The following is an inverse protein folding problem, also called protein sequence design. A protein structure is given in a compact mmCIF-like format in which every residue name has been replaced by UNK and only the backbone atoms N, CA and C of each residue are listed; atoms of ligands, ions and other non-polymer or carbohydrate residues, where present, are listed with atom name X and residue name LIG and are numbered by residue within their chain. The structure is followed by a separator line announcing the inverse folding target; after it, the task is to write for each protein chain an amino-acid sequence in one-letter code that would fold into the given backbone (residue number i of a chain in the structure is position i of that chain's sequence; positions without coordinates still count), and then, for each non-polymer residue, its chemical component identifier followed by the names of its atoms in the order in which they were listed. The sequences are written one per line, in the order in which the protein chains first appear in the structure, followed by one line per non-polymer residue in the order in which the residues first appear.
data_IF_553497324166
#
_entry.id   IF_553497324166
#
_cell.length_a   1.000
_cell.length_b   1.000
_cell.length_c   1.000
_cell.angle_alpha   90.00
_cell.angle_beta   90.00
_cell.angle_gamma   90.00
#
_symmetry.space_group_name_H-M   'P 1'
#
loop_
_entity.id
_entity.type
_entity.pdbx_description
1 polymer ?
#
# COMPACT_ATOMS: atom_id res chain seq x y z
N UNK A 1 31.10 3.44 0.55
CA UNK A 1 31.38 2.32 -0.28
C UNK A 1 31.29 0.82 0.19
N UNK A 2 31.35 0.52 1.01
CA UNK A 2 31.16 -1.45 2.03
C UNK A 2 29.45 -1.21 1.89
N UNK A 3 28.77 -0.23 2.16
CA UNK A 3 27.68 -0.42 2.14
C UNK A 3 26.54 -0.88 0.93
N UNK A 4 26.77 0.50 -0.26
CA UNK A 4 26.47 -0.16 -1.50
C UNK A 4 26.79 -1.12 -2.19
N UNK A 5 28.11 -1.39 -2.04
CA UNK A 5 28.68 -3.08 -2.78
C UNK A 5 28.10 -4.13 -1.90
N UNK A 6 27.83 -4.84 -0.62
CA UNK A 6 27.03 -4.89 -0.18
C UNK A 6 25.76 -5.33 -0.13
N UNK A 7 24.83 -3.93 -0.40
CA UNK A 7 23.49 -4.07 -0.84
C UNK A 7 23.71 -4.70 -2.64
N UNK A 8 24.20 -4.36 -3.24
CA UNK A 8 24.49 -4.77 -4.62
C UNK A 8 24.85 -6.15 -4.87
N UNK A 9 25.58 -6.95 -4.08
CA UNK A 9 25.92 -8.19 -3.91
C UNK A 9 25.02 -8.79 -3.18
N UNK A 10 24.16 -8.74 -2.17
CA UNK A 10 23.29 -9.11 -1.71
C UNK A 10 22.44 -9.10 -2.72
N UNK A 11 21.27 -8.16 -3.16
CA UNK A 11 20.39 -8.16 -4.25
C UNK A 11 20.91 -9.12 -5.57
N UNK A 12 22.28 -9.26 -5.84
CA UNK A 12 22.74 -9.77 -7.25
C UNK A 12 22.30 -11.58 -6.38
N UNK A 13 22.58 -11.69 -5.38
CA UNK A 13 22.65 -12.92 -4.75
C UNK A 13 20.85 -13.34 -4.42
N UNK A 14 20.07 -12.64 -4.08
CA UNK A 14 18.94 -12.99 -3.93
C UNK A 14 18.40 -12.95 -5.19
N UNK A 15 18.94 -12.23 -6.53
CA UNK A 15 18.60 -12.74 -7.29
C UNK A 15 18.51 -13.71 -8.52
N UNK A 16 20.05 -14.51 -7.92
CA UNK A 16 20.38 -15.69 -8.45
C UNK A 16 19.82 -16.59 -7.71
N UNK A 17 19.72 -16.91 -6.87
CA UNK A 17 18.90 -18.24 -6.15
C UNK A 17 17.54 -17.62 -6.57
N UNK A 18 16.79 -16.95 -6.49
CA UNK A 18 15.56 -16.81 -7.07
C UNK A 18 15.19 -17.26 -9.01
N UNK A 19 16.06 -17.24 -9.16
CA UNK A 19 16.45 -17.76 -10.84
C UNK A 19 16.71 -19.03 -10.68
N UNK A 20 17.79 -19.45 -9.63
CA UNK A 20 17.97 -20.81 -9.87
C UNK A 20 16.46 -21.80 -9.65
N UNK A 21 16.20 -21.05 -8.27
CA UNK A 21 14.76 -21.82 -7.86
C UNK A 21 14.04 -22.02 -8.62
N UNK A 22 13.37 -20.86 -9.48
CA UNK A 22 12.55 -20.47 -10.84
C UNK A 22 12.84 -21.68 -11.67
N UNK A 23 13.99 -21.78 -12.26
CA UNK A 23 14.79 -22.58 -13.09
C UNK A 23 14.16 -24.02 -13.21
N UNK A 24 14.67 -24.89 -11.42
CA UNK A 24 14.49 -26.03 -11.01
C UNK A 24 13.29 -26.20 -10.87
N UNK A 25 12.11 -25.15 -10.37
CA UNK A 25 10.74 -25.28 -10.20
C UNK A 25 9.91 -25.25 -12.22
N UNK A 26 10.40 -24.77 -12.66
CA UNK A 26 10.26 -25.05 -14.09
C UNK A 26 10.75 -25.92 -15.11
N UNK A 27 11.56 -26.41 -15.01
CA UNK A 27 12.18 -27.61 -15.61
C UNK A 27 11.48 -28.78 -14.55
N UNK A 28 10.97 -29.32 -13.27
CA UNK A 28 10.03 -29.89 -12.74
C UNK A 28 8.51 -30.24 -13.36
N UNK A 29 8.12 -29.14 -13.60
CA UNK A 29 7.01 -28.83 -14.42
C UNK A 29 6.90 -29.03 -15.76
N UNK A 30 8.25 -29.31 -16.43
CA UNK A 30 7.77 -29.51 -18.10
C UNK A 30 7.98 -28.35 -18.66
N UNK A 31 7.86 -27.00 -17.62
CA UNK A 31 7.31 -25.33 -18.26
C UNK A 31 8.89 -24.87 -18.45
N UNK A 32 8.78 -24.41 -20.32
CA UNK A 32 9.70 -23.11 -20.28
C UNK A 32 9.45 -21.89 -20.42
N UNK A 33 10.57 -21.00 -19.93
CA UNK A 33 10.86 -19.51 -19.52
C UNK A 33 9.63 -18.76 -20.94
N UNK A 34 9.48 -19.48 -22.21
CA UNK A 34 8.88 -18.88 -23.02
C UNK A 34 7.20 -18.71 -23.47
N UNK A 35 7.24 -20.28 -22.16
CA UNK A 35 5.87 -20.78 -22.76
C UNK A 35 4.58 -19.83 -21.83
N UNK A 36 3.52 -20.00 -21.84
CA UNK A 36 2.67 -19.54 -21.31
C UNK A 36 2.58 -19.49 -19.75
N UNK A 37 2.66 -21.12 -19.91
CA UNK A 37 2.77 -21.61 -18.23
C UNK A 37 4.00 -20.60 -17.76
N UNK A 38 5.16 -20.84 -17.79
CA UNK A 38 6.34 -20.30 -17.56
C UNK A 38 6.35 -18.82 -17.49
N UNK A 39 5.52 -18.26 -18.22
CA UNK A 39 5.46 -16.63 -17.82
C UNK A 39 4.64 -16.36 -16.90
N UNK A 40 3.68 -17.28 -16.51
CA UNK A 40 2.40 -17.20 -15.63
C UNK A 40 3.43 -17.44 -14.08
N UNK A 41 3.62 -18.53 -14.14
CA UNK A 41 4.15 -19.01 -12.87
C UNK A 41 5.46 -17.95 -12.67
N UNK A 42 6.07 -16.88 -13.53
CA UNK A 42 6.80 -16.11 -12.85
C UNK A 42 6.02 -14.99 -12.49
N UNK A 43 5.27 -14.37 -13.48
CA UNK A 43 4.41 -13.35 -12.88
C UNK A 43 3.48 -13.76 -11.88
N UNK A 44 3.36 -14.95 -11.17
CA UNK A 44 2.51 -15.01 -10.16
C UNK A 44 3.57 -15.15 -9.37
N UNK A 45 4.93 -15.37 -9.20
CA UNK A 45 5.84 -14.94 -8.28
C UNK A 45 6.30 -13.78 -7.40
N UNK A 46 6.33 -12.75 -8.79
CA UNK A 46 7.11 -11.60 -8.81
C UNK A 46 5.93 -10.65 -8.41
N UNK A 47 4.68 -11.13 -8.90
CA UNK A 47 3.58 -10.23 -8.85
C UNK A 47 3.12 -10.53 -7.34
N UNK A 48 2.51 -11.53 -6.49
CA UNK A 48 2.52 -12.11 -5.15
C UNK A 48 4.01 -11.78 -4.04
N UNK A 49 4.51 -12.24 -4.72
CA UNK A 49 5.60 -12.87 -3.88
C UNK A 49 6.20 -11.59 -3.16
N UNK A 50 6.29 -10.49 -4.43
CA UNK A 50 6.65 -8.73 -3.45
C UNK A 50 5.50 -8.64 -2.37
N UNK A 51 4.32 -8.49 -2.94
CA UNK A 51 3.10 -8.14 -1.84
C UNK A 51 2.93 -9.15 -0.50
N UNK A 52 3.30 -10.09 -0.62
CA UNK A 52 3.05 -11.06 0.34
C UNK A 52 4.22 -10.84 1.59
N UNK A 53 5.74 -11.07 1.00
CA UNK A 53 6.79 -10.31 1.57
C UNK A 53 6.86 -8.94 2.60
N UNK A 54 6.23 -8.00 1.79
CA UNK A 54 5.92 -6.57 1.89
C UNK A 54 4.88 -6.98 3.20
N UNK A 55 3.43 -7.71 3.17
CA UNK A 55 2.57 -7.78 3.82
C UNK A 55 3.14 -8.09 5.64
N UNK A 56 3.79 -9.46 5.24
CA UNK A 56 4.97 -10.15 6.55
C UNK A 56 5.27 -8.95 6.91
N UNK A 57 6.13 -8.31 6.59
CA UNK A 57 7.72 -6.81 7.13
C UNK A 57 7.01 -5.91 7.59
N UNK A 58 5.14 -5.54 6.60
CA UNK A 58 4.50 -4.11 7.45
C UNK A 58 5.00 -3.63 8.86
N UNK A 59 4.57 -4.49 9.78
CA UNK A 59 4.91 -3.88 10.58
C UNK A 59 6.05 -3.85 11.29
N UNK A 60 6.77 -5.11 10.90
CA UNK A 60 8.73 -4.76 11.55
C UNK A 60 9.10 -2.93 10.81
N UNK A 61 8.71 -3.15 9.48
CA UNK A 61 9.52 -1.70 8.75
C UNK A 61 8.64 -0.50 9.40
N UNK A 62 7.44 -0.38 9.76
CA UNK A 62 6.54 1.26 10.40
C UNK A 62 7.17 1.20 11.46
N UNK A 63 7.51 0.14 12.04
CA UNK A 63 8.10 0.42 13.85
C UNK A 63 9.46 0.82 13.62
N UNK A 64 10.50 0.65 12.31
CA UNK A 64 12.08 0.57 12.84
C UNK A 64 12.05 1.69 11.57
N UNK A 65 10.76 2.49 10.83
CA UNK A 65 10.83 3.57 10.02
C UNK A 65 10.37 4.69 10.90
N UNK A 66 9.52 4.72 11.44
CA UNK A 66 8.91 5.87 12.28
C UNK A 66 9.64 5.92 13.46
N UNK A 67 10.07 4.62 14.30
CA UNK A 67 10.95 4.62 15.62
C UNK A 67 9.81 4.30 16.33
N UNK A 68 8.40 4.09 16.05
CA UNK A 68 7.50 4.02 16.80
C UNK A 68 7.83 3.09 17.79
N UNK A 69 7.18 3.73 19.75
CA UNK A 69 7.46 2.94 20.54
C UNK A 69 6.07 2.40 21.28
N UNK A 70 6.05 1.08 21.34
CA UNK A 70 4.93 0.50 21.38
C UNK A 70 4.82 0.25 22.85
N UNK A 71 3.64 0.81 23.23
CA UNK A 71 3.28 0.85 24.66
C UNK A 71 3.04 -0.52 25.26
N UNK A 72 3.68 -0.68 26.35
CA UNK A 72 3.82 -2.31 26.67
C UNK A 72 3.07 -2.70 28.26
N UNK A 73 2.80 -1.14 28.55
CA UNK A 73 2.41 -0.71 29.83
C UNK A 73 2.29 0.95 30.09
N UNK A 74 1.25 1.45 29.87
CA UNK A 74 1.35 2.73 30.14
C UNK A 74 2.07 3.48 31.14
N UNK A 75 2.52 4.82 30.76
CA UNK A 75 3.25 5.13 32.08
C UNK A 75 2.81 6.50 32.30
N UNK A 76 1.88 7.46 31.35
CA UNK A 76 1.47 8.53 31.51
C UNK A 76 -0.56 8.35 31.33
N UNK A 77 -0.71 9.34 31.76
CA UNK A 77 -2.44 9.35 31.24
C UNK A 77 -3.03 9.36 29.84
N UNK A 78 -2.25 9.84 29.25
CA UNK A 78 -2.25 9.90 27.33
C UNK A 78 -2.20 8.39 26.51
N UNK A 79 -1.03 8.07 27.46
CA UNK A 79 -0.89 6.45 27.05
C UNK A 79 -1.80 5.42 27.83
N UNK A 80 -2.80 5.84 28.82
CA UNK A 80 -3.30 4.77 29.34
C UNK A 80 -4.63 4.68 28.69
N UNK A 81 -4.99 6.39 28.08
CA UNK A 81 -6.62 6.56 26.98
C UNK A 81 -6.09 6.20 25.85
N UNK A 82 -5.15 5.81 25.39
CA UNK A 82 -4.68 5.44 23.94
C UNK A 82 -5.30 4.00 23.90
N UNK A 83 -4.22 3.75 25.22
CA UNK A 83 -4.76 1.92 24.84
C UNK A 83 -6.39 1.19 25.40
N UNK A 84 -6.50 2.10 26.16
CA UNK A 84 -7.86 1.84 26.27
C UNK A 84 -9.01 2.17 25.16
N UNK A 85 -8.86 3.59 24.52
CA UNK A 85 -9.58 3.77 23.51
C UNK A 85 -9.53 2.64 22.45
N UNK A 86 -8.58 2.40 22.22
CA UNK A 86 -7.93 1.37 20.97
C UNK A 86 -8.62 -0.29 21.22
N UNK A 87 -8.19 -0.41 22.34
CA UNK A 87 -9.22 -1.45 23.36
C UNK A 87 -10.64 -1.51 23.19
N UNK A 88 -11.47 -0.48 23.44
CA UNK A 88 -13.02 -0.34 23.35
C UNK A 88 -13.10 -0.61 22.21
N UNK A 89 -12.37 0.22 21.25
CA UNK A 89 -13.03 0.34 19.51
C UNK A 89 -12.35 -1.00 19.16
N UNK A 90 -12.07 -1.61 19.37
CA UNK A 90 -11.41 -3.39 18.83
C UNK A 90 -12.39 -3.76 19.11
N UNK A 91 -12.49 -4.65 20.67
CA UNK A 91 -13.92 -5.00 20.91
C UNK A 91 -15.28 -4.82 20.41
N UNK A 92 -15.65 -3.12 20.02
CA UNK A 92 -16.89 -3.17 19.41
C UNK A 92 -16.66 -3.51 17.96
N UNK A 93 -15.92 -3.73 17.35
CA UNK A 93 -15.76 -3.50 15.89
C UNK A 93 -15.32 -5.33 15.81
N UNK A 94 -14.90 -6.12 16.86
CA UNK A 94 -14.84 -7.65 16.77
C UNK A 94 -13.60 -8.49 16.47
N UNK A 95 -12.06 -7.22 16.43
CA UNK A 95 -11.14 -7.81 16.11
C UNK A 95 -10.26 -8.03 17.72
N UNK A 96 -9.36 -8.76 17.59
CA UNK A 96 -8.43 -8.74 18.31
C UNK A 96 -7.50 -7.08 18.93
N UNK A 97 -7.30 -7.01 20.14
CA UNK A 97 -6.35 -5.35 20.18
C UNK A 97 -5.00 -5.54 19.37
N UNK A 98 -5.34 -4.64 18.15
CA UNK A 98 -4.15 -3.88 17.72
C UNK A 98 -2.39 -3.72 19.40
N UNK A 99 -1.18 -3.59 18.59
CA UNK A 99 -0.60 -3.21 18.81
C UNK A 99 -0.63 -1.49 19.23
N UNK A 100 -0.17 -0.88 20.19
CA UNK A 100 -0.55 0.38 19.95
C UNK A 100 0.77 0.94 20.01
N UNK A 101 1.36 2.08 19.69
CA UNK A 101 2.70 2.42 19.51
C UNK A 101 2.51 4.01 19.31
N UNK A 102 3.19 4.99 19.93
CA UNK A 102 2.97 6.33 19.72
C UNK A 102 5.12 6.96 18.60
N UNK A 103 5.13 7.64 17.93
CA UNK A 103 6.11 8.16 17.37
C UNK A 103 6.08 9.46 17.15
N UNK A 104 7.47 9.73 17.16
CA UNK A 104 7.77 10.78 17.17
C UNK A 104 7.25 12.03 16.06
N UNK A 105 6.86 12.31 15.75
CA UNK A 105 6.35 13.37 14.32
C UNK A 105 5.74 14.76 14.61
N UNK A 106 5.89 16.07 14.16
CA UNK A 106 5.28 17.07 14.68
C UNK A 106 3.90 17.12 13.58
N UNK A 107 3.93 16.01 12.63
CA UNK A 107 2.88 16.15 11.51
C UNK A 107 1.33 15.22 12.86
N UNK A 108 0.07 15.98 12.20
CA UNK A 108 -1.30 15.27 13.04
C UNK A 108 -1.03 13.81 11.94
N UNK A 109 -0.83 12.28 12.32
CA UNK A 109 -1.16 11.60 11.84
C UNK A 109 -1.49 10.02 12.75
N UNK A 110 -1.80 9.48 12.15
CA UNK A 110 -1.93 7.95 12.46
C UNK A 110 -2.18 7.15 11.59
N UNK A 111 -1.60 5.40 11.76
CA UNK A 111 -1.49 4.62 10.89
C UNK A 111 -2.09 3.51 11.32
N UNK A 112 -2.55 2.70 10.78
CA UNK A 112 -2.78 1.21 10.88
C UNK A 112 -2.02 0.14 9.97
N UNK A 113 -1.48 -0.94 10.56
CA UNK A 113 -0.64 -1.97 9.68
C UNK A 113 -0.85 -3.65 10.16
N UNK A 114 -0.59 -4.01 9.48
CA UNK A 114 0.21 -5.77 9.73
C UNK A 114 -0.07 -6.39 9.06
N UNK A 115 -0.03 -7.79 9.13
CA UNK A 115 -0.53 -9.17 8.29
C UNK A 115 -2.09 -9.74 8.39
N UNK A 116 -2.37 -9.48 9.49
CA UNK A 116 -3.81 -9.40 9.53
C UNK A 116 -4.74 -8.93 10.45
N UNK A 117 -5.98 -8.87 10.59
CA UNK A 117 -7.11 -8.19 11.37
C UNK A 117 -6.38 -8.50 13.33
N UNK A 118 -5.92 -9.63 13.04
CA UNK A 118 -5.48 -10.62 14.77
C UNK A 118 -3.90 -10.29 14.92
N UNK A 119 -3.60 -9.38 13.54
CA UNK A 119 -1.79 -8.87 14.20
C UNK A 119 -1.81 -8.11 13.51
N UNK A 120 -2.42 -7.07 14.33
CA UNK A 120 -1.57 -5.30 13.59
C UNK A 120 -1.10 -4.46 14.59
N UNK A 121 -1.08 -3.45 14.30
CA UNK A 121 -0.63 -1.88 14.96
C UNK A 121 -0.71 -0.76 14.55
N UNK A 122 -1.88 -0.30 15.56
CA UNK A 122 -2.06 1.48 15.70
C UNK A 122 -0.87 2.14 15.86
N UNK A 123 -0.31 2.93 15.33
CA UNK A 123 0.65 3.87 15.64
C UNK A 123 -0.10 5.47 15.67
N UNK A 124 0.21 5.89 16.61
CA UNK A 124 0.09 7.89 16.84
C UNK A 124 1.37 8.96 16.37
N UNK A 125 0.92 10.03 15.75
CA UNK A 125 2.25 10.78 15.89
C UNK A 125 2.30 11.30 17.17
N UNK A 126 3.09 11.88 17.97
CA UNK A 126 3.26 13.26 18.58
C UNK A 126 2.13 14.29 18.58
N UNK A 127 2.78 14.74 17.21
CA UNK A 127 1.70 16.35 16.64
C UNK A 127 0.55 15.83 16.57
N UNK A 128 -0.24 14.94 16.74
CA UNK A 128 -1.57 14.26 16.56
C UNK A 128 -2.08 15.00 18.01
N UNK A 129 -1.41 13.87 18.68
CA UNK A 129 -1.91 14.17 20.28
C UNK A 129 -1.72 15.76 20.69
N UNK A 130 -0.72 16.44 20.27
CA UNK A 130 -0.66 17.30 20.77
C UNK A 130 -1.55 18.57 19.65
N UNK A 131 -2.50 18.45 19.19
CA UNK A 131 -2.94 19.18 18.23
C UNK A 131 -4.49 19.34 18.20
N UNK A 132 -4.97 17.81 18.43
CA UNK A 132 -6.47 17.47 18.35
C UNK A 132 -6.70 17.52 19.91
N UNK A 133 -8.66 17.95 19.72
CA UNK A 133 -8.30 17.04 21.07
C UNK A 133 -8.94 16.11 21.26
N UNK A 134 -9.18 14.97 22.36
CA UNK A 134 -9.85 14.14 22.51
C UNK A 134 -10.50 13.06 21.89
N UNK A 135 -11.63 14.23 21.47
CA UNK A 135 -12.67 13.42 20.42
C UNK A 135 -12.25 13.48 18.91
N UNK A 136 -11.46 14.29 18.65
CA UNK A 136 -11.24 14.58 17.37
C UNK A 136 -10.23 13.27 17.00
N UNK A 137 -8.96 12.94 18.24
CA UNK A 137 -8.27 11.89 17.97
C UNK A 137 -8.90 10.61 18.36
N UNK A 138 -9.63 10.23 19.16
CA UNK A 138 -10.60 9.13 19.21
C UNK A 138 -11.15 8.70 17.41
N UNK A 139 -12.09 9.46 16.82
CA UNK A 139 -12.19 9.54 15.71
C UNK A 139 -10.89 9.07 14.54
N UNK A 140 -10.17 9.75 14.40
CA UNK A 140 -8.95 9.29 14.06
C UNK A 140 -8.27 7.68 14.38
N UNK A 141 -8.44 7.23 15.38
CA UNK A 141 -7.93 6.11 16.03
C UNK A 141 -8.99 5.20 15.84
N UNK A 142 -10.48 5.37 15.78
CA UNK A 142 -11.72 4.38 15.42
C UNK A 142 -11.72 4.59 13.62
N UNK A 143 -11.39 5.37 12.93
CA UNK A 143 -10.76 5.58 11.27
C UNK A 143 -9.52 4.18 11.20
N UNK A 144 -8.40 4.08 11.91
CA UNK A 144 -7.43 3.34 11.75
C UNK A 144 -8.02 1.63 12.00
N UNK A 145 -8.68 1.63 13.41
CA UNK A 145 -8.82 0.41 13.73
C UNK A 145 -10.51 0.06 12.50
N UNK A 146 -10.98 1.22 12.29
CA UNK A 146 -11.69 0.19 10.98
C UNK A 146 -11.02 -0.34 9.56
N UNK A 147 -10.19 0.40 9.44
CA UNK A 147 -9.27 -0.20 8.76
C UNK A 147 -8.13 -1.47 8.92
N UNK A 148 -8.44 -1.72 10.24
CA UNK A 148 -8.11 -3.16 10.62
C UNK A 148 -8.78 -4.20 10.82
N UNK A 149 -10.42 -3.56 10.91
CA UNK A 149 -11.30 -4.38 10.79
C UNK A 149 -11.80 -5.07 9.25
N UNK A 150 -11.63 -4.27 8.77
CA UNK A 150 -12.25 -4.11 7.40
C UNK A 150 -11.22 -5.32 6.35
N UNK A 151 -9.97 -5.18 7.44
CA UNK A 151 -9.10 -6.52 6.69
C UNK A 151 -7.91 -5.69 5.52
N UNK A 152 -7.97 -4.22 4.95
CA UNK A 152 -7.78 -3.38 4.79
C UNK A 152 -6.49 -3.82 3.64
N UNK A 153 -5.49 -4.07 4.67
CA UNK A 153 -4.16 -4.31 4.41
C UNK A 153 -4.37 -5.55 3.31
N UNK A 154 -4.37 -6.79 4.25
CA UNK A 154 -4.38 -8.04 3.21
C UNK A 154 -5.66 -7.86 1.72
N UNK A 155 -6.54 -6.74 1.64
CA UNK A 155 -6.75 -6.85 0.77
C UNK A 155 -6.19 -6.09 -0.23
N UNK A 156 -5.75 -5.02 -0.05
CA UNK A 156 -4.78 -4.17 -0.70
C UNK A 156 -3.58 -4.79 -1.19
N UNK A 157 -3.13 -5.61 -0.55
CA UNK A 157 -1.75 -6.49 -0.81
C UNK A 157 -2.34 -7.46 -1.96
N UNK A 158 -3.45 -8.16 -1.46
CA UNK A 158 -3.90 -9.75 -2.53
C UNK A 158 -4.65 -8.58 -4.06
N UNK A 159 -5.35 -7.24 -3.83
CA UNK A 159 -5.34 -6.34 -5.17
C UNK A 159 -3.99 -5.93 -6.30
N UNK A 160 -2.97 -5.71 -5.12
CA UNK A 160 -1.59 -5.31 -5.81
C UNK A 160 -1.07 -6.29 -6.35
N UNK A 161 -0.84 -7.82 -5.74
CA UNK A 161 -0.79 -9.14 -5.89
C UNK A 161 -1.25 -9.25 -7.31
N UNK A 162 -2.61 -9.38 -7.97
CA UNK A 162 -3.10 -9.80 -8.72
C UNK A 162 -2.77 -8.85 -9.88
N UNK A 163 -2.59 -7.39 -9.55
CA UNK A 163 -2.70 -6.45 -10.36
C UNK A 163 -1.19 -6.36 -11.49
N UNK A 164 -0.37 -6.54 -10.07
CA UNK A 164 1.15 -7.22 -10.65
C UNK A 164 1.48 -8.16 -11.25
N UNK A 165 0.58 -9.15 -11.10
CA UNK A 165 0.85 -10.30 -11.87
C UNK A 165 0.37 -10.49 -12.91
N UNK A 166 -1.09 -9.16 -13.48
CA UNK A 166 -1.44 -9.46 -14.49
C UNK A 166 -0.58 -8.35 -15.10
N UNK A 167 -0.04 -7.47 -15.07
CA UNK A 167 0.84 -6.88 -15.63
C UNK A 167 1.75 -6.84 -16.43
N UNK A 168 2.82 -7.82 -15.14
CA UNK A 168 3.93 -8.90 -15.76
C UNK A 168 3.12 -9.73 -16.83
N UNK A 169 2.47 -10.45 -16.73
CA UNK A 169 2.25 -11.68 -17.64
C UNK A 169 1.72 -11.11 -19.11
N UNK A 170 0.67 -10.21 -19.02
CA UNK A 170 0.25 -9.22 -19.99
C UNK A 170 1.47 -8.92 -21.08
N UNK A 171 2.08 -8.05 -20.28
CA UNK A 171 3.42 -7.52 -21.29
C UNK A 171 4.36 -8.48 -21.51
N UNK A 172 4.52 -9.60 -20.89
CA UNK A 172 5.77 -10.54 -20.95
C UNK A 172 5.02 -11.31 -22.71
N UNK A 173 3.52 -11.78 -22.64
CA UNK A 173 2.81 -12.51 -23.48
C UNK A 173 2.77 -11.24 -24.85
N UNK A 174 1.82 -9.90 -24.86
CA UNK A 174 2.24 -9.42 -25.54
C UNK A 174 3.50 -8.71 -26.32
N UNK A 175 4.65 -8.66 -25.48
CA UNK A 175 5.90 -8.05 -26.19
C UNK A 175 6.53 -9.22 -26.70
N UNK A 176 6.13 -10.52 -26.29
CA UNK A 176 6.65 -12.12 -27.12
C UNK A 176 5.68 -12.10 -29.05
N UNK A 177 4.49 -11.64 -28.50
CA UNK A 177 3.71 -11.77 -30.14
C UNK A 177 4.56 -10.85 -30.59
N UNK A 178 4.82 -9.27 -30.41
CA UNK A 178 5.38 -8.54 -31.15
C UNK A 178 6.57 -8.84 -32.14
N UNK A 179 7.81 -9.95 -30.85
CA UNK A 179 8.63 -9.88 -31.14
C UNK A 179 9.11 -11.30 -31.92
N UNK A 180 7.96 -11.52 -32.39
CA UNK A 180 7.70 -13.14 -33.58
C UNK A 180 7.35 -12.25 -34.67
N UNK A 181 6.28 -11.28 -34.37
CA UNK A 181 5.93 -10.33 -35.69
C UNK A 181 7.18 -9.70 -36.68
N UNK A 182 7.82 -9.54 -35.30
CA UNK A 182 8.65 -8.13 -36.18
C UNK A 182 10.14 -9.28 -36.40
N UNK A 183 10.74 -10.46 -36.03
CA UNK A 183 11.82 -10.92 -36.39
C UNK A 183 11.83 -11.94 -36.75
N UNK A 184 10.06 -12.31 -37.69
CA UNK A 184 9.75 -13.91 -37.63
C UNK A 184 10.95 -14.83 -38.73
N UNK A 185 11.78 -13.91 -39.38
CA UNK A 185 12.88 -14.12 -40.35
C UNK A 185 14.35 -14.78 -39.75
N UNK A 186 14.55 -14.35 -39.07
CA UNK A 186 16.38 -14.06 -38.25
C UNK A 186 16.14 -15.61 -37.15
N UNK A 187 16.60 -16.68 -37.77
CA UNK A 187 17.58 -17.94 -36.78
C UNK A 187 18.19 -17.62 -36.19
N UNK A 188 18.08 -16.96 -35.03
CA UNK A 188 19.45 -16.73 -34.09
C UNK A 188 18.22 -15.96 -32.53
N UNK A 189 18.04 -17.15 -32.43
CA UNK A 189 18.38 -17.55 -30.89
C UNK A 189 18.46 -16.93 -29.16
N UNK A 190 18.28 -15.35 -29.89
CA UNK A 190 18.17 -14.21 -28.44
C UNK A 190 16.80 -14.05 -28.40
N UNK A 191 16.85 -13.70 -27.17
CA UNK A 191 15.85 -12.28 -26.84
C UNK A 191 16.07 -11.53 -27.40
N UNK A 192 15.66 -10.98 -28.66
CA UNK A 192 15.27 -9.72 -28.87
C UNK A 192 15.51 -8.56 -28.27
N UNK A 193 16.22 -7.76 -28.87
CA UNK A 193 16.22 -6.29 -28.31
C UNK A 193 14.94 -5.49 -28.41
N UNK A 194 13.81 -5.92 -29.22
CA UNK A 194 12.63 -6.02 -29.31
C UNK A 194 11.95 -5.62 -28.36
N UNK A 195 12.11 -7.28 -28.40
CA UNK A 195 11.14 -8.45 -27.00
C UNK A 195 11.56 -7.21 -25.65
N UNK A 196 12.53 -6.83 -25.24
CA UNK A 196 12.72 -6.54 -23.94
C UNK A 196 12.34 -4.59 -24.24
N UNK A 197 12.32 -4.10 -25.08
CA UNK A 197 11.53 -2.75 -25.98
C UNK A 197 10.69 -2.50 -25.15
N UNK A 198 9.42 -3.60 -25.88
CA UNK A 198 8.03 -3.95 -25.83
C UNK A 198 7.66 -4.45 -24.49
N UNK A 199 8.13 -5.10 -23.92
CA UNK A 199 8.07 -6.22 -22.68
C UNK A 199 8.22 -4.79 -21.40
N UNK A 200 9.46 -3.77 -21.33
CA UNK A 200 8.75 -2.51 -20.75
C UNK A 200 7.61 -1.65 -21.11
N UNK A 201 7.73 -1.24 -22.45
CA UNK A 201 6.98 -0.66 -22.95
C UNK A 201 5.25 -0.71 -22.49
N UNK A 202 5.43 -2.16 -22.81
CA UNK A 202 3.77 -2.91 -22.27
C UNK A 202 3.79 -2.56 -20.80
N UNK A 203 4.71 -3.15 -19.99
CA UNK A 203 4.68 -2.79 -18.39
C UNK A 203 4.48 -1.74 -17.91
N UNK A 204 4.72 -0.57 -18.51
CA UNK A 204 4.71 1.05 -18.00
C UNK A 204 2.95 1.67 -18.44
N UNK A 205 2.62 0.91 -19.63
CA UNK A 205 1.62 1.45 -19.78
C UNK A 205 0.49 0.32 -19.21
N UNK A 206 0.52 -1.03 -18.66
CA UNK A 206 -0.48 -1.96 -18.15
C UNK A 206 0.13 -1.36 -16.44
N UNK A 207 1.08 -0.79 -15.97
CA UNK A 207 1.39 -0.41 -15.14
C UNK A 207 0.28 0.87 -14.39
N UNK A 208 0.69 1.91 -15.42
CA UNK A 208 -0.58 3.03 -15.23
C UNK A 208 -1.97 2.85 -15.17
N UNK A 209 -2.87 1.63 -15.97
CA UNK A 209 -4.07 1.71 -15.70
C UNK A 209 -4.10 1.09 -14.52
N UNK A 210 -3.15 -0.64 -13.94
CA UNK A 210 -3.11 -1.06 -12.90
C UNK A 210 -3.41 -0.02 -11.60
N UNK A 211 -2.42 1.36 -11.61
CA UNK A 211 -2.67 2.23 -11.15
C UNK A 211 -3.93 2.78 -10.66
N UNK A 212 -4.78 3.18 -12.20
CA UNK A 212 -6.23 3.58 -11.63
C UNK A 212 -7.09 2.83 -10.47
N UNK A 213 -7.34 1.26 -11.38
CA UNK A 213 -7.83 0.60 -10.56
C UNK A 213 -7.76 0.32 -8.85
N UNK A 214 -6.37 0.17 -8.76
CA UNK A 214 -5.82 0.24 -7.19
C UNK A 214 -6.19 1.72 -6.45
N UNK A 215 -5.90 2.54 -7.29
CA UNK A 215 -6.21 4.19 -5.98
C UNK A 215 -7.82 3.92 -6.26
N UNK A 216 -8.57 3.72 -7.15
CA UNK A 216 -10.16 3.41 -7.16
C UNK A 216 -10.51 3.03 -5.86
N UNK A 217 -10.21 1.77 -6.20
CA UNK A 217 -9.81 0.91 -4.77
C UNK A 217 -9.52 1.61 -3.17
N UNK A 218 -8.75 1.95 -3.27
CA UNK A 218 -8.39 2.83 -2.16
C UNK A 218 -9.08 4.24 -1.69
N UNK A 219 -9.71 4.48 -2.30
CA UNK A 219 -10.44 6.07 -2.38
C UNK A 219 -12.02 5.13 -1.73
N UNK A 220 -12.26 4.04 -2.04
CA UNK A 220 -13.42 3.16 -1.34
C UNK A 220 -13.68 2.70 -0.01
N UNK A 221 -12.16 2.22 0.20
CA UNK A 221 -11.51 1.87 1.35
C UNK A 221 -11.73 3.32 2.46
N UNK A 222 -11.41 4.16 2.46
CA UNK A 222 -11.35 5.30 3.24
C UNK A 222 -12.93 5.84 3.06
N UNK A 223 -13.44 5.79 2.36
CA UNK A 223 -14.77 5.97 2.62
C UNK A 223 -15.56 5.06 3.66
N UNK A 224 -15.80 3.59 3.63
CA UNK A 224 -15.46 2.46 4.29
C UNK A 224 -14.96 2.61 5.97
N UNK A 225 -13.67 3.01 6.08
CA UNK A 225 -13.17 3.34 6.85
C UNK A 225 -14.08 4.28 7.91
N UNK A 226 -14.17 6.14 7.30
CA UNK A 226 -15.00 6.66 8.09
C UNK A 226 -16.12 6.10 8.62
N UNK A 227 -16.92 5.91 7.63
CA UNK A 227 -18.21 4.88 8.17
C UNK A 227 -18.01 4.21 9.23
N UNK A 228 -17.33 3.19 8.95
CA UNK A 228 -16.80 2.59 10.74
C UNK A 228 -16.26 3.19 11.90
N UNK A 229 -15.83 4.35 11.37
CA UNK A 229 -15.37 5.44 12.80
C UNK A 229 -16.77 5.96 12.92
N UNK A 230 -17.64 6.64 12.07
CA UNK A 230 -18.94 7.08 12.38
C UNK A 230 -19.86 5.90 13.47
N UNK A 231 -19.45 4.66 12.94
CA UNK A 231 -19.95 3.40 14.19
C UNK A 231 -20.02 3.27 15.12
N UNK A 232 -18.59 3.43 15.37
CA UNK A 232 -17.86 3.10 16.50
C UNK A 232 -17.81 4.24 17.54
N UNK A 233 -17.78 5.73 17.12
CA UNK A 233 -17.42 6.88 18.10
C UNK A 233 -18.51 8.19 17.63
N UNK A 234 -19.87 7.85 16.36
CA UNK A 234 -20.30 9.28 16.08
C UNK A 234 -19.72 9.40 14.84
N UNK A 235 -20.85 9.91 14.31
CA UNK A 235 -20.37 10.67 13.17
C UNK A 235 -20.08 12.18 13.33
N UNK A 236 -20.48 13.18 14.33
CA UNK A 236 -19.97 14.02 14.70
C UNK A 236 -18.56 14.47 14.56
N UNK A 237 -17.66 13.22 15.65
CA UNK A 237 -16.62 13.25 16.40
C UNK A 237 -15.67 13.09 14.86
N UNK A 238 -15.77 12.36 13.76
CA UNK A 238 -15.52 12.37 12.46
C UNK A 238 -15.26 13.60 11.71
N UNK A 239 -16.10 14.03 11.74
CA UNK A 239 -16.56 15.19 10.71
C UNK A 239 -15.46 16.57 11.63
N UNK A 240 -15.81 16.35 12.71
CA UNK A 240 -14.58 17.33 13.53
C UNK A 240 -12.91 16.96 13.64
N UNK A 241 -12.70 15.39 13.18
CA UNK A 241 -11.52 15.30 13.30
C UNK A 241 -11.18 15.61 11.74
N UNK A 242 -11.88 15.38 10.80
CA UNK A 242 -11.24 15.79 9.26
C UNK A 242 -11.24 17.72 8.53
N UNK A 243 -12.20 18.14 9.71
CA UNK A 243 -12.02 19.06 9.63
C UNK A 243 -10.81 19.71 10.10
N UNK A 244 -10.35 19.59 11.78
CA UNK A 244 -9.26 19.66 11.94
C UNK A 244 -7.81 19.70 10.85
N UNK A 245 -7.81 17.96 10.67
CA UNK A 245 -6.70 17.99 9.26
C UNK A 245 -7.36 18.73 8.34
N UNK A 246 -7.85 19.33 7.77
CA UNK A 246 -8.25 20.13 6.52
C UNK A 246 -7.31 21.34 6.74
N UNK A 247 -7.42 22.18 8.23
CA UNK A 247 -7.38 23.69 8.82
C UNK A 247 -5.28 22.97 8.77
N UNK A 248 -5.09 21.60 9.20
CA UNK A 248 -3.60 21.99 9.49
C UNK A 248 -2.84 21.50 7.88
N UNK A 249 -3.32 21.47 7.36
CA UNK A 249 -2.80 20.94 5.58
C UNK A 249 -3.34 22.10 4.69
N UNK A 250 -2.92 23.68 4.85
CA UNK A 250 -2.83 24.24 3.69
C UNK A 250 -1.91 24.11 2.83
N UNK A 251 -2.59 23.08 1.87
CA UNK A 251 -2.33 23.06 0.04
C UNK A 251 -0.82 22.71 -0.03
N UNK A 252 -0.20 22.26 0.48
CA UNK A 252 0.85 20.74 -0.10
C UNK A 252 0.40 20.64 -1.68
N UNK A 253 -0.19 20.60 -1.85
CA UNK A 253 -0.54 20.23 -3.36
C UNK A 253 -0.42 21.37 -4.67
N UNK A 254 0.30 22.20 -4.29
CA UNK A 254 0.49 22.73 -5.19
C UNK A 254 2.23 23.69 -5.43
N UNK A 255 2.71 22.53 -4.42
CA UNK A 255 5.03 22.43 -4.55
C UNK A 255 4.98 21.72 -5.84
N UNK A 256 4.58 20.38 -5.71
CA UNK A 256 4.67 18.85 -6.42
C UNK A 256 4.17 18.70 -7.65
N UNK A 257 2.76 19.23 -7.68
CA UNK A 257 2.06 18.87 -9.03
C UNK A 257 2.84 20.12 -10.15
N UNK A 258 3.01 20.93 -9.43
CA UNK A 258 3.99 22.34 -10.57
C UNK A 258 4.80 21.70 -11.31
N UNK A 259 5.99 20.33 -10.70
CA UNK A 259 7.09 20.12 -11.17
C UNK A 259 6.94 18.38 -12.22
N UNK A 260 5.29 18.39 -12.22
CA UNK A 260 5.26 17.74 -13.46
C UNK A 260 4.84 18.11 -14.90
N UNK A 261 4.51 19.52 -14.95
CA UNK A 261 3.66 19.91 -16.19
C UNK A 261 2.05 19.43 -16.06
N UNK A 262 1.50 19.25 -14.94
CA UNK A 262 0.21 18.93 -15.22
C UNK A 262 -0.53 20.15 -14.62
N UNK A 263 -0.78 21.21 -15.85
CA UNK A 263 -1.08 22.18 -15.88
C UNK A 263 -2.71 21.85 -16.32
N UNK A 264 -4.10 22.31 -15.38
CA UNK A 264 -5.37 22.08 -16.13
C UNK A 264 -5.85 20.52 -16.21
N UNK A 265 -6.17 20.06 -14.82
CA UNK A 265 -7.03 18.52 -14.63
C UNK A 265 -7.36 18.51 -13.57
N UNK A 266 -7.87 18.96 -13.04
CA UNK A 266 -8.94 18.51 -11.52
C UNK A 266 -9.17 17.06 -11.48
N UNK A 267 -9.29 16.14 -12.59
CA UNK A 267 -10.37 15.16 -13.11
C UNK A 267 -9.21 13.94 -13.02
N UNK A 268 -8.02 14.39 -13.84
CA UNK A 268 -6.53 13.59 -13.93
C UNK A 268 -5.94 13.37 -13.08
N UNK A 269 -5.32 14.04 -11.84
CA UNK A 269 -4.85 14.13 -10.81
C UNK A 269 -5.96 13.52 -10.05
N UNK A 270 -7.10 13.67 -10.08
CA UNK A 270 -7.69 12.72 -8.80
C UNK A 270 -8.36 11.10 -9.65
N UNK A 271 -7.51 10.93 -10.30
CA UNK A 271 -7.59 9.39 -11.15
C UNK A 271 -6.68 8.89 -10.24
N UNK A 272 -5.59 9.30 -10.02
CA UNK A 272 -4.60 9.09 -9.36
C UNK A 272 -4.06 8.41 -7.72
N UNK A 273 -5.13 9.77 -7.40
CA UNK A 273 -5.01 10.08 -6.11
C UNK A 273 -5.81 8.61 -5.06
N UNK A 274 -5.10 8.33 -3.92
CA UNK A 274 -5.30 7.30 -2.97
C UNK A 274 -6.22 7.85 -1.88
N UNK A 275 -6.14 8.83 -1.73
CA UNK A 275 -7.23 9.63 -0.72
C UNK A 275 -8.16 10.51 -1.77
N UNK A 276 -9.47 10.14 -1.48
CA UNK A 276 -10.58 11.29 -1.51
C UNK A 276 -10.48 12.40 -1.23
N UNK A 277 -11.01 13.51 -1.55
CA UNK A 277 -10.43 14.67 -0.84
C UNK A 277 -10.97 15.30 0.46
N UNK A 278 -10.67 15.63 1.30
CA UNK A 278 -11.33 15.43 2.78
C UNK A 278 -13.06 16.36 2.87
N UNK A 279 -13.08 17.21 1.62
CA UNK A 279 -14.63 17.78 1.86
C UNK A 279 -15.99 16.32 0.92
N UNK A 280 -15.05 15.77 0.52
CA UNK A 280 -15.99 14.77 -0.21
C UNK A 280 -16.38 13.98 0.97
N UNK A 281 -15.62 13.47 1.91
CA UNK A 281 -15.52 12.48 3.17
C UNK A 281 -16.16 13.16 4.45
N UNK A 282 -16.09 14.30 4.39
CA UNK A 282 -17.27 15.35 5.05
C UNK A 282 -18.43 15.12 4.72
N UNK A 283 -18.83 15.19 3.74
CA UNK A 283 -19.93 15.49 2.70
C UNK A 283 -20.60 13.95 2.78
N UNK A 284 -19.83 13.15 3.01
CA UNK A 284 -20.37 11.67 2.87
C UNK A 284 -20.65 11.02 4.52
N UNK A 285 -20.63 11.61 5.20
CA UNK A 285 -20.70 12.08 6.80
C UNK A 285 -21.87 12.84 6.97
N UNK A 286 -22.34 13.55 6.25
CA UNK A 286 -23.72 14.15 6.21
C UNK A 286 -24.93 13.21 6.02
N UNK A 287 -24.82 12.09 5.24
CA UNK A 287 -25.65 11.36 4.94
C UNK A 287 -26.45 10.40 5.52
#
# INVERSE_FOLDING_TARGET
MKRIFLFLLTNLAVMLVLGVVLSIIMSALGLSHRSLGGILLIASVFGFGGSFISLFMSKWIAKKSTGAQVITQPRNETEHWLVQTVSAQAQKAGIKMPEVAIYDSPEMNAFATGPSKNNSLVAVSTGLLHNMNQDQAEAVLAHEVSHVANGDMVTLTLIQGVVNTFVIFAAKVLAGIVDNFLNGDEEEGGSSWSYFLFDMLFQVVFGVLASIVVASYSRKREFAADSGAAKLVGADKMRSALERLKQNHPSQLQGSMMAFGIASGKGMAELFSSHPPLDARIDALRK
#
